data_IF_084791530959
#
_entry.id   IF_084791530959
#
_cell.length_a   1.000
_cell.length_b   1.000
_cell.length_c   1.000
_cell.angle_alpha   90.00
_cell.angle_beta   90.00
_cell.angle_gamma   90.00
#
_symmetry.space_group_name_H-M   'P 1'
#
loop_
_entity.id
_entity.type
_entity.pdbx_description
1 polymer ?
#
# COMPACT_ATOMS: atom_id res chain seq x y z
N UNK A 1 -9.39 3.17 12.69
CA UNK A 1 -9.71 1.98 12.84
C UNK A 1 -8.50 1.49 11.48
N UNK A 2 -8.39 0.44 10.81
CA UNK A 2 -7.75 -0.66 10.45
C UNK A 2 -8.04 -1.75 9.97
N UNK A 3 -9.06 -1.73 8.94
CA UNK A 3 -9.96 -3.23 8.30
C UNK A 3 -9.16 -3.58 6.90
N UNK A 4 -8.90 -5.11 6.62
CA UNK A 4 -8.40 -5.71 5.79
C UNK A 4 -9.83 -6.05 4.42
N UNK A 5 -9.95 -5.64 4.12
CA UNK A 5 -10.89 -6.23 2.68
C UNK A 5 -10.13 -7.95 1.82
N UNK A 6 -10.86 -8.39 2.37
CA UNK A 6 -10.18 -9.88 1.19
C UNK A 6 -11.74 -10.31 0.55
N UNK A 7 -11.04 -11.11 -0.60
CA UNK A 7 -11.83 -11.28 -1.16
C UNK A 7 -11.23 -12.91 -2.15
N UNK A 8 -12.15 -14.07 -2.32
CA UNK A 8 -12.10 -14.90 -3.42
C UNK A 8 -13.12 -14.97 -4.67
N UNK A 9 -13.93 -13.54 -4.96
CA UNK A 9 -14.61 -13.16 -5.91
C UNK A 9 -15.33 -11.89 -6.14
N UNK A 10 -15.45 -11.38 -7.37
CA UNK A 10 -16.10 -10.16 -7.67
C UNK A 10 -17.39 -9.73 -6.74
N UNK A 11 -17.44 -8.33 -6.43
CA UNK A 11 -18.76 -7.89 -5.21
C UNK A 11 -18.62 -7.98 -3.84
N UNK A 12 -17.66 -8.79 -3.65
CA UNK A 12 -17.14 -9.51 -2.18
C UNK A 12 -16.59 -8.18 -1.05
N UNK A 13 -15.54 -7.36 -1.84
CA UNK A 13 -15.06 -5.94 -1.48
C UNK A 13 -15.93 -5.05 -1.19
N UNK A 14 -16.94 -5.05 -2.51
CA UNK A 14 -17.84 -3.95 -2.30
C UNK A 14 -19.01 -4.28 -1.19
N UNK A 15 -19.67 -5.85 -0.90
CA UNK A 15 -19.93 -5.77 0.01
C UNK A 15 -19.27 -5.88 1.62
N UNK A 16 -18.34 -5.86 1.51
CA UNK A 16 -17.17 -5.98 3.16
C UNK A 16 -17.47 -4.01 2.91
N UNK A 17 -17.29 -3.44 2.07
CA UNK A 17 -16.85 -1.83 2.55
C UNK A 17 -18.36 -1.02 1.94
N UNK A 18 -19.61 -1.60 1.94
CA UNK A 18 -20.67 -1.07 2.33
C UNK A 18 -21.05 -1.13 4.15
N UNK A 19 -20.42 -2.12 4.66
CA UNK A 19 -20.48 -2.00 6.52
C UNK A 19 -19.77 -1.72 7.30
N UNK A 20 -18.12 -1.24 6.12
CA UNK A 20 -17.32 -0.30 6.63
C UNK A 20 -16.54 0.10 5.28
N UNK A 21 -17.37 1.05 5.62
CA UNK A 21 -17.10 2.45 4.29
C UNK A 21 -15.77 3.46 4.31
N UNK A 22 -14.70 3.15 3.57
CA UNK A 22 -13.68 3.43 3.73
C UNK A 22 -13.06 5.14 3.68
N UNK A 23 -12.59 6.23 4.49
CA UNK A 23 -12.30 6.77 4.58
C UNK A 23 -10.73 7.35 3.49
N UNK A 24 -10.03 5.82 3.02
CA UNK A 24 -8.75 5.80 2.81
C UNK A 24 -8.63 4.31 2.72
N UNK A 25 -8.57 4.09 0.86
CA UNK A 25 -8.23 2.34 0.77
C UNK A 25 -6.80 2.45 0.01
N UNK A 26 -5.66 1.45 0.49
CA UNK A 26 -4.86 0.89 0.13
C UNK A 26 -4.68 0.02 -0.83
N UNK A 27 -4.26 -0.07 -1.92
CA UNK A 27 -4.14 -1.23 -2.95
C UNK A 27 -2.39 -1.73 -2.52
N UNK A 28 -2.26 -3.00 -1.88
CA UNK A 28 -0.73 -3.09 -2.23
C UNK A 28 0.16 -3.96 -3.51
N UNK A 29 -1.16 -4.56 -4.03
CA UNK A 29 -0.41 -4.91 -5.44
C UNK A 29 -1.55 -5.74 -5.67
N UNK A 30 -1.61 -5.69 -7.01
CA UNK A 30 -2.50 -6.98 -7.80
C UNK A 30 -1.66 -8.25 -8.56
N UNK A 31 -1.75 -8.55 -7.66
CA UNK A 31 -0.55 -10.32 -7.52
C UNK A 31 -1.65 -11.25 -8.21
N UNK A 32 -1.37 -12.45 -7.99
CA UNK A 32 -1.76 -13.77 -9.11
C UNK A 32 -2.82 -14.47 -7.75
N UNK A 33 -2.91 -13.99 -6.45
CA UNK A 33 -3.60 -14.60 -5.32
C UNK A 33 -4.82 -14.75 -6.27
N UNK A 34 -5.28 -15.73 -5.92
CA UNK A 34 -6.67 -16.03 -6.18
C UNK A 34 -6.83 -16.66 -7.65
N UNK A 35 -5.99 -16.79 -8.43
CA UNK A 35 -6.34 -16.72 -10.32
C UNK A 35 -7.11 -17.85 -10.29
N UNK A 36 -6.65 -19.21 -9.42
CA UNK A 36 -7.36 -19.99 -9.77
C UNK A 36 -9.33 -20.19 -10.31
N UNK A 37 -9.90 -18.97 -8.75
CA UNK A 37 -10.83 -18.41 -8.64
C UNK A 37 -11.50 -17.85 -9.84
N UNK A 38 -10.92 -16.34 -9.67
CA UNK A 38 -10.95 -15.54 -10.35
C UNK A 38 -10.57 -15.80 -12.07
N UNK A 39 -9.42 -16.69 -12.61
CA UNK A 39 -9.33 -16.70 -14.03
C UNK A 39 -8.27 -15.77 -14.62
N UNK A 40 -8.03 -14.82 -14.44
CA UNK A 40 -7.34 -13.83 -14.77
C UNK A 40 -6.75 -12.52 -13.62
N UNK A 41 -5.96 -12.13 -14.09
CA UNK A 41 -4.93 -10.74 -13.42
C UNK A 41 -6.44 -9.32 -13.49
N UNK A 42 -6.86 -9.64 -14.62
CA UNK A 42 -8.11 -8.34 -15.02
C UNK A 42 -8.95 -8.56 -14.23
N UNK A 43 -9.40 -10.00 -13.61
CA UNK A 43 -10.62 -10.31 -12.65
C UNK A 43 -10.30 -9.79 -11.45
N UNK A 44 -9.02 -9.76 -11.02
CA UNK A 44 -8.56 -9.82 -9.47
C UNK A 44 -8.16 -8.56 -9.44
N UNK A 45 -8.02 -7.48 -10.37
CA UNK A 45 -7.85 -6.16 -10.69
C UNK A 45 -9.23 -5.57 -10.31
N UNK A 46 -10.12 -5.89 -11.33
CA UNK A 46 -11.77 -5.81 -11.28
C UNK A 46 -11.95 -5.33 -9.58
N UNK A 47 -11.86 -7.00 -8.77
CA UNK A 47 -12.31 -7.30 -7.51
C UNK A 47 -11.06 -6.27 -6.71
N UNK A 48 -10.57 -6.29 -7.07
CA UNK A 48 -9.45 -5.45 -5.59
C UNK A 48 -10.02 -3.96 -5.91
N UNK A 49 -10.37 -3.60 -7.02
CA UNK A 49 -10.44 -2.42 -7.70
C UNK A 49 -11.91 -1.56 -6.45
N UNK A 50 -13.00 -2.80 -6.27
CA UNK A 50 -14.23 -2.45 -5.55
C UNK A 50 -14.05 -1.55 -4.41
N UNK A 51 -12.66 -2.09 -3.93
CA UNK A 51 -12.22 -0.74 -2.53
C UNK A 51 -12.03 0.26 -2.76
N UNK A 52 -11.21 0.62 -3.95
CA UNK A 52 -10.88 2.24 -4.44
C UNK A 52 -12.49 2.97 -5.06
N UNK A 53 -13.27 2.04 -5.80
CA UNK A 53 -14.66 2.50 -6.02
C UNK A 53 -15.78 2.94 -4.86
N UNK A 54 -15.37 2.53 -3.83
CA UNK A 54 -16.18 2.68 -2.36
C UNK A 54 -15.64 3.90 -1.70
N UNK A 55 -14.37 4.62 -2.25
CA UNK A 55 -14.15 5.71 -2.05
C UNK A 55 -15.48 6.57 -1.91
N UNK A 56 -15.84 7.61 -1.08
CA UNK A 56 -16.53 8.61 -1.27
C UNK A 56 -15.10 9.72 -1.88
N UNK A 57 -15.46 10.98 -2.12
CA UNK A 57 -15.20 12.12 -2.96
C UNK A 57 -14.12 12.74 -2.23
N UNK A 58 -14.12 12.74 -1.25
CA UNK A 58 -13.26 13.22 -0.17
C UNK A 58 -12.22 12.18 0.39
N UNK A 59 -12.26 11.00 0.00
CA UNK A 59 -11.50 9.77 0.30
C UNK A 59 -10.27 10.13 -0.09
N UNK A 60 -9.48 9.30 0.12
CA UNK A 60 -7.95 8.99 0.10
C UNK A 60 -7.07 7.26 -0.85
N UNK A 61 -7.11 7.65 -1.69
CA UNK A 61 -6.19 6.51 -2.22
C UNK A 61 -4.82 6.30 -2.14
N UNK A 62 -4.30 4.87 -1.64
CA UNK A 62 -3.02 5.06 -1.66
C UNK A 62 -2.64 3.87 -2.90
N UNK A 63 -1.20 3.76 -3.94
CA UNK A 63 -1.83 3.18 -4.79
C UNK A 63 0.04 3.37 -4.98
N UNK A 64 0.60 1.41 -5.18
CA UNK A 64 1.59 1.42 -5.48
C UNK A 64 2.04 1.99 -7.32
N UNK A 65 2.68 2.75 -6.80
CA UNK A 65 3.64 2.91 -8.83
C UNK A 65 4.15 2.14 -9.36
N UNK A 66 4.12 1.45 -8.50
CA UNK A 66 5.60 0.05 -9.35
C UNK A 66 4.17 -0.80 -10.48
N UNK A 67 3.09 -1.08 -9.62
CA UNK A 67 2.26 -2.10 -10.23
C UNK A 67 1.74 -2.12 -11.49
N UNK A 68 1.92 -2.71 -12.20
CA UNK A 68 1.43 -2.62 -13.60
C UNK A 68 -0.18 -1.81 -13.59
N UNK A 69 -1.11 -2.08 -13.01
CA UNK A 69 -2.21 -1.82 -12.92
C UNK A 69 -2.32 -0.19 -12.10
N UNK A 70 -1.77 0.36 -12.20
CA UNK A 70 -1.10 1.96 -11.58
C UNK A 70 -2.25 2.79 -12.14
N UNK A 71 -1.98 2.71 -13.35
CA UNK A 71 -2.79 3.82 -14.51
C UNK A 71 -4.57 3.50 -14.84
N UNK A 72 -4.17 2.44 -14.17
CA UNK A 72 -6.31 1.66 -14.22
C UNK A 72 -6.65 2.03 -12.88
N UNK A 73 -5.92 1.96 -11.87
CA UNK A 73 -6.41 2.26 -10.87
C UNK A 73 -6.67 3.99 -10.73
N UNK A 74 -5.70 5.02 -11.69
CA UNK A 74 -5.89 6.23 -11.49
C UNK A 74 -6.95 6.85 -11.64
N UNK A 75 -7.47 5.86 -13.00
CA UNK A 75 -8.50 6.31 -13.51
C UNK A 75 -9.83 6.36 -12.67
N UNK A 76 -9.71 5.03 -11.80
CA UNK A 76 -10.87 4.92 -10.61
C UNK A 76 -10.93 5.94 -9.69
N UNK A 77 -10.06 6.69 -9.41
CA UNK A 77 -9.76 7.24 -8.02
C UNK A 77 -9.98 8.93 -8.80
N UNK A 78 -9.99 9.46 -10.39
CA UNK A 78 -9.75 10.19 -10.71
C UNK A 78 -10.97 11.48 -9.74
N UNK A 79 -10.04 12.65 -9.52
CA UNK A 79 -10.79 13.81 -8.92
C UNK A 79 -10.72 13.36 -7.21
N UNK A 80 -9.96 12.33 -7.00
CA UNK A 80 -9.84 12.30 -5.15
C UNK A 80 -8.31 12.25 -4.79
N UNK A 81 -7.78 12.56 -3.92
CA UNK A 81 -6.62 12.68 -3.48
C UNK A 81 -5.88 11.00 -3.21
N UNK A 82 -4.69 11.07 -3.77
CA UNK A 82 -3.95 10.29 -4.16
C UNK A 82 -2.28 10.23 -3.85
N UNK A 83 -1.85 9.12 -2.91
CA UNK A 83 -0.65 9.54 -2.25
C UNK A 83 -0.02 7.78 -2.83
N UNK A 84 1.09 7.97 -3.33
CA UNK A 84 1.74 6.83 -4.04
C UNK A 84 2.56 6.18 -3.63
N UNK A 85 3.49 4.89 -3.30
CA UNK A 85 4.90 4.63 -2.98
C UNK A 85 4.89 3.66 -4.34
N UNK A 86 6.33 3.20 -3.86
CA UNK A 86 7.01 2.61 -4.65
C UNK A 86 8.58 2.77 -4.46
N UNK A 87 9.88 1.88 -5.27
CA UNK A 87 10.66 1.76 -4.92
C UNK A 87 11.22 2.13 -6.26
N UNK A 88 10.62 1.68 -7.36
CA UNK A 88 11.48 1.73 -9.08
C UNK A 88 10.67 3.17 -9.36
N UNK A 89 9.53 3.70 -9.23
CA UNK A 89 9.34 4.91 -9.77
C UNK A 89 9.21 6.32 -8.99
N UNK A 90 9.76 7.20 -9.57
CA UNK A 90 9.22 8.27 -8.52
C UNK A 90 8.10 8.38 -8.08
N UNK A 91 7.62 8.51 -6.91
CA UNK A 91 6.79 7.98 -5.70
C UNK A 91 6.43 9.28 -4.34
N UNK A 92 5.66 9.56 -3.93
CA UNK A 92 5.35 10.22 -2.57
C UNK A 92 6.24 9.84 -1.64
N UNK A 93 6.16 8.44 -1.32
CA UNK A 93 6.76 7.42 -0.40
C UNK A 93 7.94 6.65 -0.78
N UNK A 94 8.86 6.62 -0.77
CA UNK A 94 10.01 5.47 -1.51
C UNK A 94 10.99 5.27 -0.72
N UNK A 95 11.50 4.00 -1.19
CA UNK A 95 12.70 2.91 -0.57
C UNK A 95 14.23 3.40 -1.19
N UNK A 96 14.93 3.84 -0.66
CA UNK A 96 16.52 3.53 -1.42
C UNK A 96 17.60 2.78 -0.45
N UNK A 97 18.76 2.83 -0.55
CA UNK A 97 19.52 1.77 -0.22
C UNK A 97 19.55 0.57 0.51
N UNK A 98 19.02 0.20 -0.13
CA UNK A 98 18.02 -1.40 0.29
C UNK A 98 19.28 -2.02 0.26
N UNK A 99 19.40 -2.69 1.65
CA UNK A 99 19.94 -3.78 1.36
C UNK A 99 19.65 -4.92 2.63
N UNK A 100 20.23 -6.26 2.86
CA UNK A 100 20.29 -7.13 3.68
C UNK A 100 21.48 -6.51 5.13
N UNK A 101 20.45 -6.93 5.97
CA UNK A 101 21.84 -6.39 6.93
C UNK A 101 22.72 -8.02 7.65
N UNK A 102 21.49 -8.64 8.26
CA UNK A 102 21.78 -10.31 8.23
C UNK A 102 20.09 -10.96 8.06
N UNK A 103 20.69 -12.29 8.12
CA UNK A 103 19.30 -13.53 7.87
C UNK A 103 18.27 -12.74 8.53
N UNK A 104 18.15 -11.56 9.26
CA UNK A 104 16.87 -11.56 10.21
C UNK A 104 15.99 -10.21 9.69
N UNK A 105 16.67 -9.33 8.90
CA UNK A 105 16.40 -8.19 8.57
C UNK A 105 16.92 -7.42 7.27
N UNK A 106 15.86 -6.09 7.25
CA UNK A 106 16.66 -5.83 6.11
C UNK A 106 16.81 -3.80 6.40
N UNK A 107 17.84 -3.12 5.68
CA UNK A 107 17.79 -1.66 5.90
C UNK A 107 17.24 -1.07 4.79
N UNK A 108 16.69 -0.18 4.67
CA UNK A 108 16.46 0.65 3.52
C UNK A 108 16.33 2.67 3.51
N UNK A 109 16.52 3.71 3.70
CA UNK A 109 16.26 4.81 3.69
C UNK A 109 14.85 4.84 2.96
N UNK A 110 13.47 5.46 4.07
CA UNK A 110 12.43 5.69 3.82
C UNK A 110 12.54 7.57 3.57
N UNK A 111 12.18 7.38 2.36
CA UNK A 111 11.70 8.89 1.80
C UNK A 111 10.34 9.26 1.72
N UNK A 112 10.10 10.46 2.13
CA UNK A 112 8.37 11.13 2.43
C UNK A 112 9.24 12.17 1.74
N UNK A 113 7.67 12.50 0.75
CA UNK A 113 7.79 13.75 0.12
C UNK A 113 7.93 15.35 0.55
N UNK A 114 9.21 16.09 0.17
CA UNK A 114 9.09 16.87 0.82
C UNK A 114 9.41 17.43 2.17
N UNK A 115 9.79 16.00 2.60
CA UNK A 115 10.25 15.79 4.24
C UNK A 115 12.37 14.96 4.27
N UNK A 116 12.64 15.36 5.35
CA UNK A 116 13.73 14.43 5.29
C UNK A 116 13.96 13.04 5.03
N UNK A 117 14.99 12.26 4.79
CA UNK A 117 14.70 10.71 5.02
C UNK A 117 15.12 9.81 6.43
N UNK A 118 14.48 8.87 6.80
CA UNK A 118 15.21 8.01 7.52
C UNK A 118 15.64 6.17 7.18
N UNK A 119 16.77 6.10 7.92
CA UNK A 119 16.97 4.63 7.81
C UNK A 119 15.93 3.82 8.61
N UNK A 120 15.60 2.90 8.06
CA UNK A 120 15.00 1.63 8.53
C UNK A 120 15.72 1.13 8.79
N UNK A 121 15.65 0.03 9.88
CA UNK A 121 15.58 -1.46 9.95
C UNK A 121 14.37 -1.88 10.00
N UNK A 122 14.16 -2.90 8.84
CA UNK A 122 12.72 -3.84 9.37
C UNK A 122 13.13 -5.18 9.28
N UNK A 123 12.59 -5.83 10.52
CA UNK A 123 13.18 -7.31 10.70
C UNK A 123 11.86 -8.63 10.20
N UNK A 124 11.75 -8.39 8.78
CA UNK A 124 11.87 -8.95 8.03
C UNK A 124 12.78 -8.81 6.56
N UNK A 125 12.81 -10.37 5.78
CA UNK A 125 13.77 -10.13 4.78
C UNK A 125 12.69 -10.27 3.27
N UNK A 126 12.91 -9.74 2.35
CA UNK A 126 12.95 -9.44 0.95
C UNK A 126 12.16 -8.45 0.35
N UNK A 127 12.05 -7.77 -0.76
CA UNK A 127 11.64 -6.74 -1.33
C UNK A 127 10.18 -6.25 -1.16
N UNK A 128 9.31 -7.18 -1.45
CA UNK A 128 8.12 -7.22 -1.01
C UNK A 128 7.42 -6.42 0.51
N UNK A 129 8.26 -7.05 1.43
CA UNK A 129 8.44 -6.16 2.94
C UNK A 129 9.11 -5.32 2.89
N UNK A 130 9.36 -4.41 2.27
CA UNK A 130 10.17 -3.01 1.81
C UNK A 130 8.74 -2.13 1.16
N UNK A 131 8.40 -2.92 0.59
CA UNK A 131 6.69 -2.32 -0.77
C UNK A 131 5.75 -2.40 0.82
N UNK A 132 5.79 -3.71 1.50
CA UNK A 132 5.04 -3.63 3.18
C UNK A 132 4.34 -2.35 3.71
N UNK A 133 5.99 -2.06 4.71
CA UNK A 133 6.88 -0.65 4.89
C UNK A 133 6.20 0.29 4.33
N UNK A 134 6.89 0.18 2.68
CA UNK A 134 6.09 1.70 2.21
C UNK A 134 4.90 2.03 2.32
N UNK A 135 4.10 0.93 1.76
CA UNK A 135 2.69 1.24 1.97
C UNK A 135 1.85 1.62 3.50
N UNK A 136 2.19 1.10 4.52
CA UNK A 136 1.82 1.31 5.61
C UNK A 136 2.34 2.96 5.84
N UNK A 137 3.62 3.23 5.51
CA UNK A 137 4.02 4.51 5.78
C UNK A 137 3.16 5.51 4.68
N UNK A 138 2.83 5.08 3.90
CA UNK A 138 1.47 5.55 2.98
C UNK A 138 0.54 6.22 3.41
N UNK A 139 0.29 5.27 3.66
CA UNK A 139 -1.02 5.15 5.16
C UNK A 139 -1.05 6.37 6.25
N UNK A 140 0.16 6.16 6.78
CA UNK A 140 0.39 7.42 7.83
C UNK A 140 0.64 8.66 7.60
N UNK A 141 1.53 8.93 6.28
CA UNK A 141 1.55 10.15 6.16
C UNK A 141 0.43 10.81 5.34
N UNK A 142 -0.70 9.56 4.68
CA UNK A 142 -1.90 10.25 4.36
C UNK A 142 -2.44 10.78 5.49
N UNK A 143 -2.57 10.14 6.95
CA UNK A 143 -3.07 10.38 8.11
C UNK A 143 -1.82 11.62 9.13
N UNK A 144 -1.31 12.52 8.20
CA UNK A 144 -0.82 13.37 9.15
C UNK A 144 0.18 12.73 10.00
N UNK A 145 0.68 11.67 10.14
CA UNK A 145 1.52 11.15 11.06
C UNK A 145 3.04 11.50 10.74
N UNK A 146 3.91 12.26 11.39
CA UNK A 146 5.01 12.79 11.55
C UNK A 146 6.09 11.53 10.96
N UNK A 147 7.12 11.46 10.44
CA UNK A 147 8.49 10.86 9.82
C UNK A 147 8.54 9.95 11.02
N UNK A 148 9.20 10.78 12.04
CA UNK A 148 9.47 10.45 13.28
C UNK A 148 8.88 9.49 13.82
N UNK A 149 7.47 9.30 13.96
CA UNK A 149 6.47 8.63 14.30
C UNK A 149 6.58 7.40 13.44
N UNK A 150 6.08 7.45 12.04
CA UNK A 150 6.36 6.40 10.96
C UNK A 150 7.81 5.11 11.32
N UNK A 151 8.99 5.94 11.17
CA UNK A 151 10.26 5.68 11.49
C UNK A 151 9.88 3.95 13.09
N UNK A 152 9.78 5.30 13.86
CA UNK A 152 9.16 4.37 15.43
C UNK A 152 8.34 3.31 15.19
N UNK A 153 7.35 3.10 14.72
CA UNK A 153 6.46 2.63 14.02
C UNK A 153 6.45 1.27 13.57
N UNK A 154 7.84 1.42 12.31
CA UNK A 154 8.04 0.40 11.48
C UNK A 154 9.24 0.02 12.32
N UNK A 155 10.37 0.42 12.76
CA UNK A 155 11.42 0.20 13.82
C UNK A 155 11.02 -0.99 15.27
N UNK A 156 10.01 -0.19 15.55
CA UNK A 156 9.17 -1.53 16.73
C UNK A 156 8.22 -2.85 16.68
N UNK A 157 7.87 -2.95 14.76
CA UNK A 157 7.30 -4.05 14.36
C UNK A 157 8.05 -5.21 14.66
N UNK A 158 6.82 -6.63 14.91
CA UNK A 158 7.95 -7.48 15.60
C UNK A 158 6.45 -8.83 14.50
N UNK A 159 7.87 -9.45 14.07
CA UNK A 159 7.14 -10.73 13.29
C UNK A 159 6.30 -11.44 14.08
N UNK A 160 5.21 -12.10 14.04
CA UNK A 160 4.49 -13.33 14.74
C UNK A 160 5.32 -14.65 14.91
#
# INVERSE_FOLDING_TARGET
>A
MVAEMGMRGLGEIKTLTNFIPPDLALITNIGEAHIGLLGSKDNIFKAKSELLQSLDKDGVAIINKDDPYFFKMLEIVKGKKVYTFGIENDSDIMACNIRMVSDKGIRFTLEVQNDKSREIYFPLLGRHNVYNALAASAVAFALGIELDLIERGLSSFKPL
#
